data_IF_557988922346
#
_entry.id   IF_557988922346
#
_cell.length_a   1.000
_cell.length_b   1.000
_cell.length_c   1.000
_cell.angle_alpha   90.00
_cell.angle_beta   90.00
_cell.angle_gamma   90.00
#
_symmetry.space_group_name_H-M   'P 1'
#
loop_
_entity.id
_entity.type
_entity.pdbx_description
1 polymer ?
#
# COMPACT_ATOMS: atom_id res chain seq x y z
N UNK A 1 -24.82 28.70 40.64
CA UNK A 1 -25.00 27.85 41.88
C UNK A 1 -24.61 26.34 41.13
N UNK A 2 -22.92 26.56 42.47
CA UNK A 2 -22.96 25.65 43.81
C UNK A 2 -22.79 24.35 43.83
N UNK A 3 -21.25 23.47 43.80
CA UNK A 3 -20.91 23.21 44.74
C UNK A 3 -21.11 21.53 45.15
N UNK A 4 -20.21 20.49 44.36
CA UNK A 4 -19.00 19.87 45.21
C UNK A 4 -19.66 20.34 46.78
N UNK A 5 -19.24 19.05 47.42
CA UNK A 5 -18.93 18.61 48.68
C UNK A 5 -19.01 16.99 49.03
N UNK A 6 -18.64 16.16 49.49
CA UNK A 6 -17.43 16.72 50.81
C UNK A 6 -16.96 15.09 50.77
N UNK A 7 -15.36 15.65 50.90
CA UNK A 7 -14.23 14.66 51.26
C UNK A 7 -13.70 15.10 52.70
N UNK A 8 -13.40 15.12 53.66
CA UNK A 8 -12.70 15.74 54.40
C UNK A 8 -11.53 14.83 54.64
N UNK A 9 -10.26 15.21 54.22
CA UNK A 9 -9.22 15.82 54.96
C UNK A 9 -8.72 15.23 56.26
N UNK A 10 -7.23 14.93 56.52
CA UNK A 10 -5.77 15.62 56.52
C UNK A 10 -4.72 14.28 56.53
N UNK A 11 -3.14 14.35 55.81
CA UNK A 11 -3.32 15.87 56.40
C UNK A 11 -1.48 15.51 55.05
N UNK A 12 -0.98 16.12 54.14
CA UNK A 12 0.20 16.03 53.88
C UNK A 12 1.24 16.17 54.67
N UNK A 13 2.29 15.71 54.46
CA UNK A 13 3.97 15.38 55.09
C UNK A 13 5.16 15.63 53.86
N UNK A 14 5.40 16.63 53.05
CA UNK A 14 6.60 16.63 52.02
C UNK A 14 7.78 16.74 53.04
N UNK A 15 8.39 15.51 52.42
CA UNK A 15 10.26 15.54 53.52
C UNK A 15 10.53 16.26 52.10
N UNK A 16 11.32 17.19 52.45
CA UNK A 16 12.55 17.76 51.15
C UNK A 16 13.98 17.35 51.81
N UNK A 17 14.74 16.93 50.64
CA UNK A 17 15.87 16.34 50.68
C UNK A 17 17.03 17.82 51.33
N UNK A 18 17.00 17.30 52.45
CA UNK A 18 18.88 18.26 52.67
C UNK A 18 19.58 17.47 53.42
N UNK A 19 20.77 17.52 52.60
CA UNK A 19 21.88 16.85 53.60
C UNK A 19 22.67 17.88 54.61
N UNK A 20 22.89 16.82 55.62
CA UNK A 20 23.71 17.33 56.60
C UNK A 20 24.80 16.20 57.40
N UNK A 21 25.41 16.68 57.59
CA UNK A 21 26.52 15.09 58.17
C UNK A 21 26.56 15.70 59.70
N UNK A 22 27.28 14.57 60.38
CA UNK A 22 28.15 14.52 61.65
C UNK A 22 27.35 14.46 63.17
N UNK A 23 27.80 12.86 63.30
CA UNK A 23 27.77 12.63 64.95
C UNK A 23 26.97 12.83 66.09
N UNK A 24 27.18 12.13 66.74
CA UNK A 24 26.38 11.77 68.16
C UNK A 24 25.66 10.35 68.42
N UNK A 25 27.25 9.40 68.96
CA UNK A 25 27.00 8.14 69.82
C UNK A 25 26.06 8.64 71.30
N UNK A 26 24.90 7.66 71.46
CA UNK A 26 24.04 7.29 72.60
C UNK A 26 23.42 6.55 72.43
N UNK A 27 24.25 5.76 73.83
CA UNK A 27 24.19 4.24 74.28
C UNK A 27 22.69 4.04 74.92
N UNK A 28 21.14 4.12 74.78
CA UNK A 28 20.50 3.62 75.20
C UNK A 28 19.96 2.32 75.73
N UNK A 29 20.08 1.11 76.67
CA UNK A 29 20.28 0.41 76.80
C UNK A 29 18.57 -0.38 76.37
N UNK A 30 18.58 -1.20 75.13
CA UNK A 30 17.41 -1.78 74.51
C UNK A 30 16.40 -2.31 75.99
N UNK A 31 14.96 -2.62 75.97
CA UNK A 31 14.11 -3.16 76.53
C UNK A 31 14.27 -4.56 76.43
N UNK A 32 13.85 -5.35 77.14
CA UNK A 32 14.57 -6.57 77.23
C UNK A 32 13.38 -7.33 76.33
N UNK A 33 13.88 -7.78 75.14
CA UNK A 33 13.75 -8.91 73.94
C UNK A 33 12.53 -10.38 74.53
N UNK A 34 10.97 -9.63 74.42
CA UNK A 34 10.50 -10.80 75.07
C UNK A 34 10.58 -12.09 73.97
N UNK A 35 10.91 -13.04 74.73
CA UNK A 35 11.16 -14.47 73.93
C UNK A 35 9.93 -14.88 73.86
N UNK A 36 9.39 -15.15 72.55
CA UNK A 36 8.07 -16.11 72.79
C UNK A 36 8.36 -17.81 72.53
N UNK A 37 7.82 -18.40 73.10
CA UNK A 37 8.11 -19.76 73.01
C UNK A 37 6.69 -20.73 72.19
N UNK A 38 7.20 -21.05 70.92
CA UNK A 38 6.34 -21.98 70.13
C UNK A 38 6.55 -23.15 69.54
N UNK A 39 5.33 -23.85 68.80
CA UNK A 39 5.75 -25.70 68.61
C UNK A 39 6.05 -25.83 67.65
N UNK A 40 7.24 -26.39 67.04
CA UNK A 40 7.76 -26.48 66.05
C UNK A 40 7.22 -28.03 65.69
N UNK A 41 6.84 -28.49 63.95
CA UNK A 41 6.76 -29.45 63.40
C UNK A 41 6.97 -29.40 61.87
N UNK A 42 8.10 -30.32 61.60
CA UNK A 42 8.84 -30.42 59.78
C UNK A 42 9.52 -29.29 59.88
N UNK A 43 9.42 -28.51 60.50
CA UNK A 43 10.26 -27.17 60.83
C UNK A 43 11.09 -26.99 61.80
N UNK A 44 11.98 -27.95 62.51
CA UNK A 44 12.36 -27.30 63.86
C UNK A 44 14.08 -26.97 63.22
N UNK A 45 14.36 -26.14 64.41
CA UNK A 45 15.90 -26.26 64.50
C UNK A 45 16.77 -27.28 64.97
N UNK A 46 18.13 -27.49 64.82
CA UNK A 46 18.88 -28.76 65.29
C UNK A 46 18.58 -28.62 67.04
N UNK A 47 18.67 -27.52 67.71
CA UNK A 47 18.32 -27.81 69.03
C UNK A 47 17.75 -27.83 69.76
N UNK A 48 16.73 -27.96 68.73
CA UNK A 48 14.47 -28.36 69.60
C UNK A 48 14.40 -29.10 70.36
N UNK A 49 14.11 -29.12 71.89
CA UNK A 49 13.84 -29.59 72.74
C UNK A 49 12.23 -29.90 72.75
N UNK A 50 11.83 -31.13 73.30
CA UNK A 50 10.23 -31.38 73.18
C UNK A 50 9.39 -30.49 72.03
N UNK A 51 10.26 -30.62 70.44
CA UNK A 51 9.09 -30.06 69.02
C UNK A 51 9.19 -29.15 69.69
N UNK A 52 9.73 -27.89 70.12
CA UNK A 52 9.79 -26.50 70.30
C UNK A 52 10.98 -25.76 70.27
N UNK A 53 10.61 -24.40 69.57
CA UNK A 53 11.04 -23.15 69.09
C UNK A 53 11.13 -22.21 69.48
N UNK A 54 12.09 -21.17 69.82
CA UNK A 54 12.08 -19.66 70.78
C UNK A 54 12.73 -18.86 70.08
N UNK A 55 11.76 -17.40 69.80
CA UNK A 55 11.65 -16.39 68.66
C UNK A 55 11.79 -15.10 69.28
N UNK A 56 11.82 -14.28 69.15
CA UNK A 56 11.53 -12.58 69.38
C UNK A 56 10.38 -12.20 68.03
N UNK A 57 10.46 -13.16 67.34
CA UNK A 57 9.26 -12.81 66.27
C UNK A 57 7.76 -13.28 66.38
N UNK A 58 7.82 -13.95 65.31
CA UNK A 58 6.35 -14.98 65.45
C UNK A 58 6.21 -16.29 65.26
N UNK A 59 4.98 -16.77 66.25
CA UNK A 59 5.19 -18.31 66.07
C UNK A 59 4.05 -18.08 64.45
N UNK A 60 4.48 -19.70 64.02
CA UNK A 60 3.45 -19.61 62.53
C UNK A 60 2.75 -21.05 62.27
N UNK A 61 1.63 -21.06 61.83
CA UNK A 61 1.76 -22.84 61.41
C UNK A 61 1.03 -21.84 59.70
N UNK A 62 1.77 -23.09 58.37
CA UNK A 62 1.64 -23.40 57.00
C UNK A 62 0.56 -24.24 56.88
N UNK A 63 -0.01 -24.46 56.04
CA UNK A 63 -0.84 -25.46 55.40
C UNK A 63 -0.37 -25.30 53.30
N UNK A 64 0.00 -26.55 52.71
CA UNK A 64 0.55 -26.62 51.79
C UNK A 64 -0.16 -27.53 51.22
N UNK A 65 -0.68 -27.97 49.96
CA UNK A 65 -0.81 -28.86 49.15
C UNK A 65 0.31 -29.34 48.21
N UNK A 66 0.66 -30.99 49.03
CA UNK A 66 1.42 -31.64 48.28
C UNK A 66 0.97 -32.06 46.36
N UNK A 67 1.86 -32.80 45.93
CA UNK A 67 2.22 -33.09 44.23
C UNK A 67 0.92 -34.35 44.35
N UNK A 68 0.53 -34.61 45.45
CA UNK A 68 -0.60 -35.99 45.49
C UNK A 68 -1.73 -35.44 45.70
N UNK A 69 -2.14 -34.32 45.93
CA UNK A 69 -3.12 -33.52 46.13
C UNK A 69 -3.48 -33.94 47.68
N UNK A 70 -2.51 -34.42 48.90
CA UNK A 70 -2.60 -34.53 50.29
C UNK A 70 -2.43 -32.88 50.89
N UNK A 71 -2.47 -32.55 52.10
CA UNK A 71 -2.21 -31.26 52.66
C UNK A 71 -1.23 -31.56 53.72
N UNK A 72 0.22 -30.83 53.94
CA UNK A 72 0.71 -31.01 54.65
C UNK A 72 0.91 -29.52 55.46
N UNK A 73 1.10 -29.92 56.73
CA UNK A 73 0.92 -29.19 57.67
C UNK A 73 2.03 -28.62 58.56
N UNK A 74 2.78 -27.56 58.39
CA UNK A 74 4.05 -27.00 58.85
C UNK A 74 4.10 -26.44 59.96
N UNK A 75 4.92 -26.08 61.00
CA UNK A 75 4.83 -25.11 62.23
C UNK A 75 6.30 -24.96 62.74
N UNK A 76 5.96 -23.87 63.15
CA UNK A 76 7.70 -23.21 63.61
C UNK A 76 7.93 -21.54 64.12
N UNK A 77 8.90 -21.20 64.41
CA UNK A 77 9.15 -19.83 64.75
C UNK A 77 9.93 -19.28 63.52
N UNK A 78 9.58 -17.68 63.44
CA UNK A 78 10.47 -16.61 62.62
C UNK A 78 10.52 -15.65 63.43
N UNK A 79 11.90 -15.14 62.80
CA UNK A 79 12.64 -13.84 63.95
C UNK A 79 12.13 -13.05 63.19
N UNK A 80 12.18 -11.53 63.77
CA UNK A 80 11.78 -10.60 63.99
C UNK A 80 12.20 -9.98 62.20
N UNK A 81 12.96 -9.71 62.50
CA UNK A 81 13.39 -9.59 60.65
C UNK A 81 12.46 -10.52 59.89
N UNK A 82 11.99 -9.40 58.59
CA UNK A 82 11.10 -10.08 57.49
C UNK A 82 10.00 -11.10 58.14
N UNK A 83 9.42 -11.55 59.16
CA UNK A 83 8.57 -12.07 59.46
C UNK A 83 7.33 -11.02 59.21
N UNK A 84 6.96 -9.85 58.65
CA UNK A 84 6.28 -9.58 58.09
C UNK A 84 6.03 -9.51 56.59
N UNK A 85 6.69 -9.93 56.10
CA UNK A 85 6.58 -10.11 55.01
C UNK A 85 6.35 -11.47 54.21
N UNK A 86 6.66 -12.47 55.68
CA UNK A 86 6.60 -13.99 55.49
C UNK A 86 5.03 -14.28 55.76
N UNK A 87 4.72 -13.34 57.18
CA UNK A 87 3.09 -13.74 57.11
C UNK A 87 2.36 -12.64 56.62
N UNK A 88 2.74 -12.47 55.60
CA UNK A 88 1.49 -12.24 54.82
C UNK A 88 1.74 -12.75 53.59
N UNK A 89 0.35 -13.70 53.80
CA UNK A 89 0.64 -14.75 51.96
C UNK A 89 1.12 -14.23 50.59
N UNK A 90 1.53 -14.73 50.39
CA UNK A 90 1.92 -13.85 48.58
C UNK A 90 1.64 -15.37 47.64
N UNK A 91 0.38 -14.88 47.10
CA UNK A 91 -0.28 -15.82 46.13
C UNK A 91 1.01 -16.01 45.21
N UNK A 92 1.62 -17.23 45.14
CA UNK A 92 2.57 -17.98 44.67
C UNK A 92 1.67 -18.65 43.18
N UNK A 93 0.92 -18.20 41.94
CA UNK A 93 0.29 -18.54 41.35
C UNK A 93 0.14 -20.23 41.13
N UNK A 94 1.19 -20.75 41.30
CA UNK A 94 1.35 -22.53 41.23
C UNK A 94 0.74 -23.12 42.40
N UNK A 95 0.85 -22.87 43.42
CA UNK A 95 0.95 -23.49 44.73
C UNK A 95 -0.19 -23.29 45.72
N UNK A 96 -0.98 -23.89 45.99
CA UNK A 96 -2.07 -23.57 47.31
C UNK A 96 -1.32 -23.89 48.63
N UNK A 97 -1.02 -22.67 49.15
CA UNK A 97 -0.55 -22.25 50.37
C UNK A 97 -1.18 -21.38 51.42
N UNK A 98 -1.43 -21.75 52.77
CA UNK A 98 -1.78 -20.50 53.09
C UNK A 98 -0.74 -20.07 54.81
N UNK A 99 -0.87 -19.54 54.87
CA UNK A 99 0.41 -19.27 56.65
C UNK A 99 -0.74 -18.26 57.23
N UNK A 100 -0.76 -18.64 58.57
CA UNK A 100 -0.94 -18.02 60.03
C UNK A 100 0.29 -17.83 60.58
N UNK A 101 0.30 -16.25 60.86
CA UNK A 101 1.16 -15.98 62.20
C UNK A 101 0.37 -15.37 63.52
N UNK A 102 1.05 -15.66 64.54
CA UNK A 102 0.71 -15.06 66.13
C UNK A 102 1.98 -14.58 67.28
N UNK A 103 1.54 -13.68 67.90
CA UNK A 103 2.49 -13.37 69.01
C UNK A 103 1.62 -13.18 70.52
N UNK A 104 0.88 -13.22 70.41
CA UNK A 104 -0.07 -13.31 71.38
C UNK A 104 0.41 -13.85 72.94
N UNK A 105 0.70 -15.25 72.96
CA UNK A 105 1.02 -15.83 74.16
C UNK A 105 2.25 -16.79 73.66
N UNK A 106 2.97 -17.60 74.34
CA UNK A 106 3.53 -18.69 74.05
C UNK A 106 2.89 -19.91 73.67
N UNK A 107 3.61 -20.80 72.52
CA UNK A 107 2.48 -21.92 72.05
C UNK A 107 0.99 -21.09 71.31
N UNK A 108 1.00 -20.14 70.65
CA UNK A 108 -0.25 -19.57 70.28
C UNK A 108 -0.34 -19.92 68.74
N UNK A 109 0.22 -20.36 68.52
CA UNK A 109 0.62 -21.40 66.93
C UNK A 109 -0.13 -23.15 67.18
N UNK A 110 -0.29 -23.33 68.22
CA UNK A 110 -1.26 -24.91 68.34
C UNK A 110 -2.95 -24.23 68.02
N UNK A 111 -3.11 -23.74 68.22
CA UNK A 111 -4.68 -23.07 67.83
C UNK A 111 -4.85 -22.84 66.34
N UNK A 112 -3.60 -22.48 65.64
CA UNK A 112 -3.91 -22.38 64.27
C UNK A 112 -4.45 -22.78 63.20
N UNK A 113 -5.50 -22.63 62.60
CA UNK A 113 -5.84 -23.62 61.73
C UNK A 113 -5.92 -23.12 59.92
N UNK A 114 -4.96 -22.72 59.28
CA UNK A 114 -5.23 -22.26 58.42
C UNK A 114 -5.83 -23.04 56.94
N UNK A 115 -6.44 -22.60 56.54
CA UNK A 115 -7.51 -23.33 55.21
C UNK A 115 -6.77 -22.81 54.10
N UNK A 116 -6.98 -23.82 53.14
CA UNK A 116 -6.64 -23.77 51.84
C UNK A 116 -7.59 -22.58 50.86
N UNK A 117 -6.87 -21.96 50.35
CA UNK A 117 -7.38 -21.20 49.42
C UNK A 117 -8.36 -21.51 48.33
N UNK A 118 -10.25 -21.62 47.83
CA UNK A 118 -11.11 -22.31 47.28
C UNK A 118 -9.98 -22.53 45.90
N UNK A 119 -10.10 -23.73 45.30
CA UNK A 119 -10.08 -23.93 43.84
C UNK A 119 -10.86 -22.91 42.88
N UNK A 120 -10.20 -21.68 41.84
CA UNK A 120 -10.44 -20.80 41.49
C UNK A 120 -10.74 -21.50 40.13
N UNK A 121 -11.82 -22.60 40.05
CA UNK A 121 -12.08 -22.76 38.62
C UNK A 121 -11.91 -21.67 37.72
N UNK A 122 -11.11 -21.91 36.50
CA UNK A 122 -10.95 -21.19 35.54
C UNK A 122 -12.26 -20.95 34.36
N UNK A 123 -13.87 -21.62 34.96
CA UNK A 123 -14.17 -21.59 34.18
C UNK A 123 -14.89 -20.15 34.77
N UNK A 124 -14.43 -19.18 33.05
CA UNK A 124 -14.63 -17.92 32.54
C UNK A 124 -13.63 -17.10 32.33
N UNK A 125 -12.74 -17.55 31.07
CA UNK A 125 -12.14 -16.69 30.07
C UNK A 125 -12.19 -17.02 28.95
N UNK A 126 -12.97 -17.96 28.40
CA UNK A 126 -13.04 -18.83 27.29
C UNK A 126 -14.06 -17.41 25.62
N UNK A 127 -14.92 -16.82 26.71
CA UNK A 127 -15.71 -15.51 26.33
C UNK A 127 -14.97 -14.67 26.04
N UNK A 128 -14.06 -13.94 26.33
CA UNK A 128 -13.48 -12.63 26.41
C UNK A 128 -12.28 -13.04 25.61
N UNK A 129 -11.45 -14.06 25.19
CA UNK A 129 -10.10 -13.98 24.43
C UNK A 129 -10.83 -14.43 23.01
N UNK A 130 -11.90 -14.92 22.21
CA UNK A 130 -12.04 -14.76 21.37
C UNK A 130 -13.55 -13.41 20.62
N UNK A 131 -13.94 -12.70 21.89
CA UNK A 131 -14.82 -11.74 21.69
C UNK A 131 -13.73 -10.55 21.52
N UNK A 132 -12.88 -10.40 22.17
CA UNK A 132 -11.86 -9.07 21.98
C UNK A 132 -10.92 -9.99 21.13
N UNK A 133 -10.79 -10.70 20.08
CA UNK A 133 -9.94 -11.21 19.06
C UNK A 133 -11.19 -10.93 18.16
N UNK A 134 -11.97 -11.07 17.64
CA UNK A 134 -13.40 -10.91 16.98
C UNK A 134 -13.82 -9.10 16.79
N UNK A 135 -13.64 -8.16 17.83
CA UNK A 135 -13.33 -6.58 17.51
C UNK A 135 -12.11 -6.50 17.18
N UNK A 136 -11.04 -6.96 17.47
CA UNK A 136 -9.86 -6.47 17.05
C UNK A 136 -10.09 -6.93 15.37
N UNK A 137 -10.28 -7.88 15.17
CA UNK A 137 -10.47 -8.38 13.78
C UNK A 137 -11.64 -7.27 12.97
N UNK A 138 -12.49 -6.86 13.29
CA UNK A 138 -13.51 -6.40 12.84
C UNK A 138 -13.11 -4.66 12.60
N UNK A 139 -12.55 -4.42 13.32
CA UNK A 139 -11.75 -2.84 13.54
C UNK A 139 -10.68 -2.97 12.76
N UNK A 140 -9.69 -3.86 12.59
CA UNK A 140 -9.23 -3.75 11.47
C UNK A 140 -9.40 -3.61 10.03
N UNK A 141 -10.90 -5.11 9.50
CA UNK A 141 -11.37 -5.15 8.41
C UNK A 141 -11.84 -3.55 8.47
N UNK A 142 -12.31 -3.13 9.40
CA UNK A 142 -12.81 -1.99 8.87
C UNK A 142 -12.24 -1.03 8.52
N UNK A 143 -11.32 -0.98 9.21
CA UNK A 143 -10.15 0.31 8.40
C UNK A 143 -9.91 0.13 7.38
N UNK A 144 -9.34 -1.37 6.84
CA UNK A 144 -8.58 -1.97 5.78
C UNK A 144 -9.94 -1.45 4.57
N UNK A 145 -11.37 -1.44 5.08
CA UNK A 145 -11.98 -1.25 4.33
C UNK A 145 -12.48 0.69 3.61
N UNK A 146 -12.18 1.07 4.55
CA UNK A 146 -12.03 2.30 4.60
C UNK A 146 -11.09 3.22 4.31
N UNK A 147 -9.77 2.73 4.10
CA UNK A 147 -8.77 2.51 3.48
C UNK A 147 -9.00 2.44 1.79
N UNK A 148 -9.79 1.01 1.64
CA UNK A 148 -9.82 0.96 0.28
C UNK A 148 -10.79 1.90 -0.15
N UNK A 149 -11.92 2.06 0.61
CA UNK A 149 -13.13 3.09 0.07
C UNK A 149 -12.26 4.79 -0.59
N UNK A 150 -11.35 4.90 0.43
CA UNK A 150 -10.52 6.12 0.58
C UNK A 150 -9.70 5.96 -0.38
N UNK A 151 -9.11 5.14 -1.10
CA UNK A 151 -8.09 4.66 -2.17
C UNK A 151 -8.83 4.78 -3.99
N UNK A 152 -10.14 4.25 -3.88
CA UNK A 152 -11.22 4.28 -4.47
C UNK A 152 -11.67 5.16 -4.92
N UNK A 153 -12.06 5.79 -3.81
CA UNK A 153 -12.10 7.25 -3.83
C UNK A 153 -11.74 8.06 -4.16
N UNK A 154 -10.15 8.23 -4.00
CA UNK A 154 -9.16 9.23 -4.68
C UNK A 154 -8.34 9.00 -5.88
N UNK A 155 -9.17 7.29 -6.68
CA UNK A 155 -8.59 6.93 -7.84
C UNK A 155 -9.58 7.17 -8.46
N UNK A 156 -10.99 7.13 -8.61
CA UNK A 156 -12.05 7.67 -8.73
C UNK A 156 -12.05 9.16 -8.51
N UNK A 157 -11.69 10.12 -8.03
CA UNK A 157 -11.86 11.21 -7.76
C UNK A 157 -10.39 11.77 -8.83
N UNK A 158 -9.21 10.55 -8.81
CA UNK A 158 -7.94 10.95 -9.66
C UNK A 158 -8.51 11.17 -11.32
N UNK A 159 -9.53 9.83 -11.21
CA UNK A 159 -10.62 9.57 -12.67
C UNK A 159 -11.30 10.90 -12.99
N UNK A 160 -12.14 11.48 -12.10
CA UNK A 160 -12.99 12.56 -12.39
C UNK A 160 -12.10 13.86 -12.19
N UNK A 161 -10.60 14.07 -11.74
CA UNK A 161 -10.08 15.31 -11.64
C UNK A 161 -8.83 15.31 -12.60
N UNK A 162 -8.81 14.30 -13.74
CA UNK A 162 -8.40 14.18 -14.51
C UNK A 162 -9.72 14.66 -15.03
N UNK A 163 -9.77 16.25 -16.14
CA UNK A 163 -10.84 16.63 -16.17
C UNK A 163 -11.77 16.09 -17.04
N UNK A 164 -12.72 15.57 -16.58
CA UNK A 164 -13.93 15.40 -18.06
C UNK A 164 -13.80 16.70 -18.75
N UNK A 165 -13.40 15.64 -20.23
CA UNK A 165 -13.24 16.98 -21.51
C UNK A 165 -14.09 18.12 -21.20
N UNK A 166 -13.38 19.27 -20.98
CA UNK A 166 -14.11 20.64 -21.22
C UNK A 166 -14.10 21.10 -22.18
N UNK A 167 -15.55 20.32 -23.31
CA UNK A 167 -16.04 20.56 -24.41
C UNK A 167 -16.23 22.00 -23.85
N UNK A 168 -15.05 23.14 -23.73
CA UNK A 168 -15.02 24.74 -23.91
C UNK A 168 -14.95 25.08 -25.08
N UNK A 169 -16.76 25.56 -25.76
CA UNK A 169 -16.40 26.57 -26.56
C UNK A 169 -16.07 27.92 -26.28
N UNK A 170 -14.59 27.71 -26.69
CA UNK A 170 -14.42 28.34 -27.10
C UNK A 170 -13.37 28.84 -28.93
N UNK A 171 -14.55 29.14 -29.21
CA UNK A 171 -14.24 29.54 -30.68
C UNK A 171 -13.63 30.85 -31.34
N UNK A 172 -12.17 30.49 -30.53
CA UNK A 172 -11.58 31.36 -31.22
C UNK A 172 -10.57 31.44 -32.66
N UNK A 173 -11.86 32.11 -33.23
CA UNK A 173 -11.57 32.51 -34.58
C UNK A 173 -9.82 31.33 -35.80
N UNK A 174 -10.35 30.67 -36.17
CA UNK A 174 -9.51 29.89 -37.31
C UNK A 174 -9.40 30.89 -38.23
N UNK A 175 -8.83 31.09 -38.72
CA UNK A 175 -7.72 31.68 -39.93
C UNK A 175 -7.62 30.58 -41.18
N UNK A 176 -8.72 30.11 -41.76
CA UNK A 176 -8.54 29.12 -42.56
C UNK A 176 -9.60 29.16 -43.80
N UNK A 177 -9.23 29.59 -45.10
CA UNK A 177 -10.19 29.23 -45.88
C UNK A 177 -10.75 27.70 -46.40
N UNK A 178 -12.68 28.46 -46.37
CA UNK A 178 -13.05 26.78 -46.53
C UNK A 178 -12.81 26.09 -48.17
N UNK A 179 -12.35 24.85 -47.58
CA UNK A 179 -12.31 24.17 -49.11
C UNK A 179 -11.14 23.32 -48.80
N UNK A 180 -10.32 23.15 -48.09
CA UNK A 180 -8.92 22.12 -48.70
C UNK A 180 -9.17 21.09 -47.65
N UNK A 181 -9.03 20.11 -48.26
CA UNK A 181 -8.88 18.58 -47.62
C UNK A 181 -7.41 18.23 -46.65
N UNK A 182 -7.67 17.66 -45.67
CA UNK A 182 -6.60 17.27 -44.77
C UNK A 182 -5.16 16.27 -46.05
N UNK A 183 -5.36 16.14 -47.19
CA UNK A 183 -5.10 15.10 -47.84
C UNK A 183 -4.15 15.75 -48.78
N UNK A 184 -4.74 17.11 -49.14
CA UNK A 184 -4.70 17.99 -50.05
C UNK A 184 -3.09 19.08 -49.64
N UNK A 185 -3.39 18.97 -48.03
CA UNK A 185 -2.68 20.19 -47.44
C UNK A 185 -1.48 18.84 -47.09
N UNK A 186 -1.07 18.20 -46.77
CA UNK A 186 -0.35 17.18 -46.44
C UNK A 186 0.22 16.79 -48.12
N UNK A 187 -0.29 16.60 -48.92
CA UNK A 187 0.41 16.32 -50.62
C UNK A 187 1.18 18.01 -50.71
N UNK A 188 0.89 19.09 -50.88
CA UNK A 188 1.46 20.28 -50.78
C UNK A 188 2.66 20.12 -50.08
N UNK A 189 2.42 19.96 -48.45
CA UNK A 189 3.86 20.05 -47.61
C UNK A 189 4.70 19.01 -48.34
N UNK A 190 4.56 17.73 -48.81
CA UNK A 190 5.39 17.09 -49.33
C UNK A 190 6.36 17.15 -50.28
N UNK A 191 6.13 17.76 -51.50
CA UNK A 191 6.44 18.69 -52.61
C UNK A 191 7.79 19.07 -51.79
N UNK A 192 7.46 19.83 -50.84
CA UNK A 192 9.11 20.49 -50.53
C UNK A 192 9.88 19.86 -49.98
N UNK A 193 10.17 18.35 -49.57
CA UNK A 193 10.83 17.06 -49.85
C UNK A 193 11.90 16.98 -48.37
N UNK A 194 11.19 17.46 -47.18
CA UNK A 194 12.29 16.98 -46.04
C UNK A 194 11.38 15.97 -45.13
N UNK A 195 10.74 15.46 -45.24
CA UNK A 195 10.02 14.65 -44.14
C UNK A 195 8.76 14.00 -44.50
N UNK A 196 7.89 12.97 -43.88
CA UNK A 196 6.20 12.75 -44.24
C UNK A 196 5.60 13.52 -42.97
N UNK A 197 4.52 13.97 -43.09
CA UNK A 197 3.69 14.66 -42.12
C UNK A 197 3.84 16.69 -42.85
N UNK A 198 3.16 16.63 -42.09
CA UNK A 198 2.98 18.63 -42.15
C UNK A 198 4.40 19.38 -41.66
N UNK A 199 4.50 20.85 -41.82
CA UNK A 199 5.27 21.44 -41.61
C UNK A 199 5.50 21.74 -40.04
N UNK A 200 6.68 21.83 -39.73
CA UNK A 200 6.82 21.73 -38.10
C UNK A 200 6.28 23.19 -37.34
N UNK A 201 5.98 24.25 -37.74
CA UNK A 201 4.81 25.49 -37.41
C UNK A 201 3.33 24.74 -37.19
N UNK A 202 3.14 24.25 -38.32
CA UNK A 202 1.57 23.72 -38.27
C UNK A 202 1.48 22.55 -37.75
N UNK A 203 2.57 21.48 -37.42
CA UNK A 203 2.46 20.36 -36.30
C UNK A 203 2.30 20.98 -35.01
N UNK A 204 2.71 21.79 -34.85
CA UNK A 204 3.04 22.56 -33.23
C UNK A 204 1.42 23.09 -32.64
N UNK A 205 1.11 22.96 -33.71
CA UNK A 205 -0.74 23.69 -33.69
C UNK A 205 -1.85 23.50 -33.35
N UNK A 206 -2.06 21.44 -34.13
CA UNK A 206 -2.75 21.00 -34.92
C UNK A 206 -3.28 20.53 -33.39
N UNK A 207 -2.38 20.26 -32.46
CA UNK A 207 -3.47 19.25 -31.26
C UNK A 207 -4.56 20.46 -30.41
N UNK A 208 -3.93 21.79 -30.44
CA UNK A 208 -5.17 22.98 -29.94
C UNK A 208 -6.50 22.57 -31.06
N UNK A 209 -6.46 21.95 -32.15
CA UNK A 209 -7.38 22.21 -32.63
C UNK A 209 -8.12 20.73 -33.28
N UNK A 210 -7.57 19.77 -32.62
CA UNK A 210 -8.04 18.55 -32.12
C UNK A 210 -9.00 18.03 -31.52
N UNK A 211 -10.80 17.90 -31.69
CA UNK A 211 -11.59 17.63 -30.92
C UNK A 211 -11.30 16.11 -30.42
N UNK A 212 -11.37 15.36 -29.46
CA UNK A 212 -10.93 14.51 -28.97
C UNK A 212 -12.68 13.67 -29.01
N UNK A 213 -13.19 13.18 -29.14
CA UNK A 213 -14.18 12.34 -29.83
C UNK A 213 -14.81 10.81 -28.47
N UNK A 214 -13.68 9.78 -28.83
CA UNK A 214 -13.65 8.78 -28.36
C UNK A 214 -12.21 7.69 -28.31
N UNK A 215 -12.07 7.52 -27.71
CA UNK A 215 -11.26 6.19 -26.82
C UNK A 215 -11.46 5.06 -27.86
N UNK A 216 -10.44 4.78 -28.54
CA UNK A 216 -10.41 3.70 -29.53
C UNK A 216 -9.69 2.25 -29.11
N UNK A 217 -8.65 2.90 -28.16
CA UNK A 217 -7.79 2.37 -27.83
C UNK A 217 -6.88 2.15 -26.38
N UNK A 218 -6.07 1.45 -25.49
CA UNK A 218 -5.09 1.42 -24.59
C UNK A 218 -4.12 0.36 -25.04
N UNK A 219 -2.75 1.30 -25.06
CA UNK A 219 -1.62 0.38 -25.35
C UNK A 219 -0.42 0.75 -23.91
N UNK A 220 0.55 -0.37 -24.33
CA UNK A 220 1.58 0.21 -23.17
C UNK A 220 1.94 1.34 -22.71
N UNK A 221 2.12 2.94 -23.95
CA UNK A 221 2.83 3.98 -23.35
C UNK A 221 1.87 4.74 -24.06
N UNK A 222 0.16 4.55 -23.99
CA UNK A 222 -0.41 5.49 -23.91
C UNK A 222 -1.66 5.16 -23.82
N UNK A 223 -2.96 6.25 -24.35
CA UNK A 223 -4.15 5.82 -24.99
C UNK A 223 -4.51 6.32 -26.35
N UNK A 224 -5.28 5.61 -27.22
CA UNK A 224 -5.76 5.86 -28.73
C UNK A 224 -6.93 6.49 -28.77
N UNK A 225 -7.20 7.63 -29.63
CA UNK A 225 -8.18 8.45 -29.25
C UNK A 225 -8.48 8.57 -31.15
N UNK A 226 -9.82 8.59 -31.00
CA UNK A 226 -10.82 8.87 -32.64
C UNK A 226 -10.75 10.23 -32.05
N UNK A 227 -10.02 11.27 -33.07
CA UNK A 227 -10.37 12.71 -32.70
C UNK A 227 -10.97 13.47 -34.31
N UNK A 228 -11.13 14.28 -34.21
CA UNK A 228 -12.18 14.90 -35.13
C UNK A 228 -10.93 16.54 -35.63
N UNK A 229 -10.68 16.37 -36.72
CA UNK A 229 -9.58 17.49 -36.82
C UNK A 229 -10.45 18.17 -38.31
N UNK A 230 -10.97 19.43 -38.44
CA UNK A 230 -11.19 19.72 -39.95
C UNK A 230 -12.25 19.17 -40.24
N UNK A 231 -12.91 18.11 -39.51
CA UNK A 231 -14.04 17.65 -39.52
C UNK A 231 -13.84 16.45 -40.22
N UNK A 232 -12.54 15.81 -40.08
CA UNK A 232 -12.24 14.74 -40.86
C UNK A 232 -11.55 13.91 -39.52
N UNK A 233 -12.01 12.76 -39.68
CA UNK A 233 -11.36 11.53 -38.60
C UNK A 233 -9.81 11.11 -38.96
N UNK A 234 -9.26 11.30 -37.22
CA UNK A 234 -8.40 11.46 -37.10
C UNK A 234 -8.03 10.31 -35.69
N UNK A 235 -6.85 9.56 -35.67
CA UNK A 235 -6.46 8.63 -34.72
C UNK A 235 -5.25 9.83 -34.08
N UNK A 236 -5.34 9.85 -32.62
CA UNK A 236 -4.48 10.46 -31.60
C UNK A 236 -3.96 9.65 -30.45
N UNK A 237 -2.72 8.89 -30.61
CA UNK A 237 -2.07 8.38 -29.42
C UNK A 237 -1.52 9.66 -28.77
N UNK A 238 -2.00 9.39 -27.14
CA UNK A 238 -1.83 10.26 -26.46
C UNK A 238 -0.75 9.44 -25.60
N UNK A 239 -0.09 10.17 -25.45
CA UNK A 239 1.62 9.39 -24.31
C UNK A 239 1.42 10.04 -22.70
N UNK A 240 1.65 9.39 -22.01
CA UNK A 240 2.38 9.68 -21.00
C UNK A 240 3.26 10.11 -20.21
N UNK A 241 3.44 11.19 -20.20
CA UNK A 241 4.62 12.32 -20.38
C UNK A 241 6.05 11.58 -19.61
N UNK A 242 6.02 10.37 -18.84
CA UNK A 242 7.02 9.43 -18.24
C UNK A 242 7.58 8.70 -19.38
N UNK A 243 6.49 8.91 -20.77
CA UNK A 243 6.91 7.85 -21.74
C UNK A 243 7.59 8.60 -22.77
N UNK A 244 8.01 10.07 -22.59
CA UNK A 244 8.17 11.10 -23.33
C UNK A 244 9.42 10.33 -24.61
N UNK A 245 10.25 9.30 -24.45
CA UNK A 245 11.61 8.87 -25.32
C UNK A 245 10.85 8.03 -25.72
N UNK A 246 9.51 7.12 -25.63
CA UNK A 246 8.66 6.41 -26.27
C UNK A 246 7.93 7.17 -27.57
N UNK A 247 7.52 8.09 -27.12
CA UNK A 247 6.88 9.20 -28.33
C UNK A 247 7.82 9.80 -29.23
N UNK A 248 8.99 10.79 -28.68
CA UNK A 248 9.98 11.16 -29.49
C UNK A 248 10.70 9.72 -30.50
N UNK A 249 10.62 8.55 -30.43
CA UNK A 249 11.30 7.56 -30.72
C UNK A 249 10.33 6.95 -31.97
N UNK A 250 8.61 6.89 -31.57
CA UNK A 250 7.86 6.65 -32.73
C UNK A 250 7.60 7.91 -33.67
N UNK A 251 7.83 9.00 -32.97
CA UNK A 251 7.82 9.95 -34.32
C UNK A 251 8.51 10.09 -34.95
N UNK A 252 10.21 10.02 -34.67
CA UNK A 252 11.12 10.26 -35.30
C UNK A 252 11.26 9.00 -36.00
N UNK A 253 10.83 7.85 -36.18
CA UNK A 253 10.66 6.73 -36.91
C UNK A 253 9.74 7.00 -38.21
N UNK A 254 8.45 7.49 -37.95
CA UNK A 254 7.45 8.58 -39.01
C UNK A 254 7.87 9.43 -39.48
N UNK A 255 8.74 9.85 -39.07
CA UNK A 255 9.15 11.29 -39.54
C UNK A 255 10.13 10.82 -40.80
N UNK A 256 10.72 9.74 -40.89
CA UNK A 256 11.76 9.25 -41.96
C UNK A 256 11.80 9.92 -43.40
N UNK A 257 12.52 10.15 -43.61
CA UNK A 257 12.52 10.80 -45.47
C UNK A 257 12.08 9.04 -46.20
N UNK A 258 11.34 9.36 -46.99
CA UNK A 258 10.65 8.63 -47.96
C UNK A 258 9.85 7.34 -46.98
N UNK A 259 9.43 7.77 -46.01
CA UNK A 259 8.96 6.28 -44.73
C UNK A 259 7.18 6.30 -45.19
N UNK A 260 6.83 7.33 -46.41
CA UNK A 260 5.44 7.13 -46.71
C UNK A 260 5.02 6.69 -47.39
N UNK A 261 4.54 5.46 -47.31
CA UNK A 261 3.88 4.28 -47.98
C UNK A 261 2.49 4.40 -48.19
N UNK A 262 1.70 3.66 -48.86
CA UNK A 262 0.33 3.50 -49.16
C UNK A 262 -0.52 1.99 -48.12
N UNK A 263 0.94 1.44 -47.37
CA UNK A 263 0.44 0.38 -46.84
C UNK A 263 1.49 0.58 -45.43
N UNK A 264 1.66 1.37 -44.83
CA UNK A 264 2.40 2.11 -43.70
C UNK A 264 1.19 3.58 -43.09
N UNK A 265 0.99 3.09 -41.90
CA UNK A 265 0.19 4.45 -41.24
C UNK A 265 0.59 5.57 -41.64
N UNK A 266 -0.76 6.22 -41.60
CA UNK A 266 -0.26 7.83 -42.43
C UNK A 266 -0.14 8.72 -41.65
N UNK A 267 1.44 9.35 -41.27
CA UNK A 267 2.00 10.02 -40.51
C UNK A 267 1.30 11.24 -40.61
N UNK A 268 0.60 12.10 -40.05
CA UNK A 268 0.19 13.86 -40.51
C UNK A 268 0.89 14.48 -39.07
N UNK A 269 1.27 14.54 -37.64
CA UNK A 269 1.69 15.16 -36.91
C UNK A 269 2.02 14.60 -36.02
N UNK A 270 3.01 15.34 -34.92
CA UNK A 270 3.26 15.32 -33.87
C UNK A 270 2.81 16.55 -33.07
N UNK A 271 3.00 16.64 -31.23
CA UNK A 271 2.60 18.14 -31.05
C UNK A 271 2.15 17.60 -29.47
N UNK A 272 2.25 18.78 -28.43
CA UNK A 272 2.34 19.02 -27.18
C UNK A 272 1.50 19.65 -26.81
N UNK A 273 0.38 18.99 -26.03
CA UNK A 273 -0.77 19.49 -25.05
C UNK A 273 -0.97 20.03 -24.29
N UNK A 274 -0.78 21.17 -23.45
CA UNK A 274 -1.22 21.80 -21.91
C UNK A 274 0.28 21.95 -21.47
N UNK A 275 0.58 22.48 -20.06
CA UNK A 275 1.26 22.99 -19.61
C UNK A 275 1.97 22.06 -18.18
N UNK A 276 3.16 22.26 -17.75
CA UNK A 276 3.38 21.85 -16.30
C UNK A 276 2.57 19.81 -16.56
N UNK A 277 2.34 19.86 -15.01
CA UNK A 277 1.85 18.26 -14.76
C UNK A 277 0.79 17.75 -15.75
N UNK A 278 0.25 18.92 -16.78
CA UNK A 278 -0.73 18.35 -17.41
C UNK A 278 -0.42 18.07 -19.00
N UNK A 279 0.68 18.30 -19.12
CA UNK A 279 1.60 18.06 -20.85
C UNK A 279 1.23 16.59 -21.43
N UNK A 280 0.79 16.57 -22.47
CA UNK A 280 0.14 15.85 -23.25
C UNK A 280 1.41 15.85 -24.26
N UNK A 281 1.55 14.44 -24.88
CA UNK A 281 2.40 13.95 -26.17
C UNK A 281 1.81 13.53 -26.99
N UNK A 282 1.01 14.18 -28.17
CA UNK A 282 0.47 13.21 -29.13
C UNK A 282 1.10 13.05 -30.18
N UNK A 283 0.94 12.09 -30.63
CA UNK A 283 1.04 11.53 -32.45
C UNK A 283 -0.31 11.27 -33.09
N UNK A 284 -0.34 12.12 -34.31
CA UNK A 284 -1.50 11.73 -34.96
C UNK A 284 -1.44 11.60 -36.53
N UNK A 285 -2.11 10.44 -36.49
CA UNK A 285 -1.85 9.25 -37.72
C UNK A 285 -3.51 9.26 -38.45
N UNK A 286 -3.49 9.00 -39.59
CA UNK A 286 -4.95 8.31 -40.09
C UNK A 286 -5.75 7.73 -39.22
N UNK A 287 -7.52 7.82 -39.32
CA UNK A 287 -8.08 6.84 -38.86
C UNK A 287 -8.62 5.42 -39.89
N UNK A 288 -8.55 4.78 -39.10
CA UNK A 288 -9.37 3.31 -39.90
C UNK A 288 -10.29 2.85 -39.02
N UNK A 289 -11.71 3.14 -40.04
CA UNK A 289 -12.82 2.69 -39.36
C UNK A 289 -12.65 1.49 -39.13
N UNK A 290 -12.31 0.01 -39.75
CA UNK A 290 -11.96 -1.03 -39.62
C UNK A 290 -11.47 -1.72 -38.64
N UNK A 291 -10.77 -0.89 -37.78
CA UNK A 291 -9.66 -0.75 -36.68
C UNK A 291 -8.60 -2.30 -37.50
N UNK A 292 -7.97 -2.99 -36.22
CA UNK A 292 -6.90 -3.61 -36.36
C UNK A 292 -7.42 -4.73 -37.30
N UNK A 293 -6.44 -5.63 -38.09
CA UNK A 293 -6.61 -6.69 -38.97
C UNK A 293 -6.71 -8.26 -37.59
N UNK A 294 -6.64 -7.73 -36.09
CA UNK A 294 -7.09 -8.74 -35.34
C UNK A 294 -8.44 -8.67 -35.41
N UNK A 295 -9.17 -7.38 -35.34
CA UNK A 295 -10.51 -6.89 -34.74
C UNK A 295 -11.22 -7.45 -35.85
N UNK A 296 -10.84 -6.97 -37.19
CA UNK A 296 -11.57 -7.45 -38.29
C UNK A 296 -11.68 -8.59 -38.59
N UNK A 297 -10.52 -9.69 -38.56
CA UNK A 297 -10.52 -11.04 -38.66
C UNK A 297 -11.42 -11.80 -37.80
N UNK A 298 -11.95 -11.04 -36.65
CA UNK A 298 -12.97 -11.78 -35.33
C UNK A 298 -14.13 -11.38 -36.16
N UNK A 299 -14.36 -10.39 -36.88
CA UNK A 299 -16.08 -10.05 -37.70
C UNK A 299 -16.46 -10.65 -38.71
N UNK A 300 -15.09 -10.94 -38.93
CA UNK A 300 -15.27 -11.11 -40.70
C UNK A 300 -14.53 -12.46 -41.22
N UNK A 301 -15.52 -13.16 -42.32
CA UNK A 301 -14.81 -14.41 -43.17
C UNK A 301 -14.59 -13.64 -44.29
N UNK A 302 -13.05 -14.19 -44.69
CA UNK A 302 -12.68 -13.87 -46.03
C UNK A 302 -12.24 -15.07 -47.32
N UNK A 303 -12.93 -14.07 -48.28
CA UNK A 303 -12.81 -14.82 -49.86
C UNK A 303 -11.09 -14.93 -50.12
N UNK A 304 -10.87 -15.91 -51.21
CA UNK A 304 -9.61 -16.22 -51.19
C UNK A 304 -9.11 -14.64 -51.41
N UNK A 305 -9.71 -13.97 -52.35
CA UNK A 305 -8.96 -12.68 -53.16
C UNK A 305 -8.78 -11.72 -52.04
N UNK A 306 -10.22 -11.48 -51.12
CA UNK A 306 -9.62 -10.27 -49.83
C UNK A 306 -8.42 -11.14 -48.63
N UNK A 307 -8.32 -12.35 -48.78
CA UNK A 307 -7.47 -12.53 -48.32
C UNK A 307 -5.95 -12.05 -48.51
N UNK A 308 -5.90 -12.57 -50.59
CA UNK A 308 -4.69 -12.05 -50.64
C UNK A 308 -4.26 -10.81 -51.01
N UNK A 309 -5.19 -10.04 -50.80
CA UNK A 309 -5.27 -8.63 -50.84
C UNK A 309 -5.12 -8.13 -49.66
N UNK A 310 -5.21 -8.81 -48.09
CA UNK A 310 -4.92 -8.52 -46.82
C UNK A 310 -3.42 -8.88 -46.99
N UNK A 311 -3.30 -10.08 -47.55
CA UNK A 311 -1.54 -10.32 -47.04
C UNK A 311 -0.60 -9.45 -47.95
N UNK A 312 -1.16 -9.54 -49.35
CA UNK A 312 0.01 -8.62 -49.89
C UNK A 312 -0.01 -6.86 -49.71
N UNK A 313 -0.82 -6.29 -49.26
CA UNK A 313 -1.03 -5.29 -48.79
C UNK A 313 -0.09 -4.80 -47.61
N UNK A 314 -0.52 -5.91 -46.61
CA UNK A 314 0.60 -6.58 -45.42
C UNK A 314 1.77 -6.65 -45.76
N UNK A 315 2.21 -7.46 -46.47
CA UNK A 315 3.92 -7.80 -46.87
C UNK A 315 4.30 -6.26 -47.57
N UNK A 316 3.64 -5.73 -48.70
CA UNK A 316 4.28 -5.12 -49.42
C UNK A 316 4.49 -3.39 -48.30
N UNK A 317 4.17 -2.88 -47.36
CA UNK A 317 4.01 -2.44 -46.45
C UNK A 317 5.74 -2.54 -45.49
N UNK A 318 5.89 -4.21 -45.36
CA UNK A 318 6.82 -4.58 -44.41
C UNK A 318 8.05 -4.63 -45.44
N UNK A 319 7.54 -4.88 -46.58
CA UNK A 319 9.02 -4.76 -47.54
C UNK A 319 9.23 -3.08 -47.76
N UNK A 320 8.63 -2.33 -47.97
CA UNK A 320 8.77 -0.81 -47.66
C UNK A 320 10.03 -0.31 -46.48
N UNK A 321 9.32 -1.07 -45.42
CA UNK A 321 9.94 -0.47 -44.22
C UNK A 321 11.83 -0.84 -44.34
N UNK A 322 11.35 -2.55 -44.75
CA UNK A 322 13.14 -3.18 -44.63
C UNK A 322 13.76 -2.63 -45.95
N UNK A 323 13.28 -1.96 -47.20
CA UNK A 323 13.91 -2.06 -48.19
C UNK A 323 15.11 -0.89 -48.00
N UNK A 324 15.91 -0.44 -47.66
CA UNK A 324 16.95 0.63 -47.68
C UNK A 324 16.52 1.64 -49.48
N UNK A 325 16.50 2.97 -48.98
CA UNK A 325 16.28 3.63 -50.33
C UNK A 325 17.09 5.02 -50.85
N UNK A 326 18.14 4.44 -51.85
CA UNK A 326 19.23 5.35 -51.84
C UNK A 326 18.82 6.53 -51.97
N UNK A 327 18.89 7.79 -51.94
CA UNK A 327 19.11 8.93 -52.12
C UNK A 327 19.55 10.45 -51.71
N UNK A 328 19.44 11.94 -51.85
CA UNK A 328 20.44 12.91 -51.45
C UNK A 328 20.21 12.27 -49.31
N UNK A 329 18.97 11.94 -48.96
CA UNK A 329 19.01 12.05 -47.81
C UNK A 329 18.69 10.18 -47.38
N UNK A 330 18.67 9.61 -48.48
CA UNK A 330 17.95 8.19 -48.11
C UNK A 330 16.84 8.00 -47.49
N UNK A 331 16.28 6.47 -46.89
CA UNK A 331 15.59 5.81 -46.22
C UNK A 331 16.23 4.76 -45.67
N UNK A 332 16.75 4.76 -44.55
CA UNK A 332 17.29 3.35 -43.66
C UNK A 332 16.60 2.19 -43.99
N UNK A 333 16.83 1.00 -44.09
CA UNK A 333 16.14 0.06 -43.83
C UNK A 333 16.00 0.01 -42.31
N UNK A 334 14.53 -0.43 -42.16
CA UNK A 334 13.88 -0.29 -40.66
C UNK A 334 13.26 -1.54 -40.29
N UNK A 335 13.40 -2.40 -39.33
CA UNK A 335 12.96 -3.28 -39.00
C UNK A 335 11.64 -3.37 -37.73
N UNK A 336 10.67 -3.43 -37.71
CA UNK A 336 9.49 -3.36 -36.92
C UNK A 336 9.40 -4.07 -35.90
N UNK A 337 10.27 -4.85 -35.17
CA UNK A 337 10.45 -5.41 -34.10
C UNK A 337 8.97 -6.09 -33.11
N UNK A 338 7.74 -5.45 -33.48
CA UNK A 338 6.36 -5.61 -32.84
C UNK A 338 5.44 -5.73 -34.14
N UNK A 339 5.67 -6.67 -35.05
CA UNK A 339 4.65 -7.02 -35.96
C UNK A 339 3.56 -8.11 -35.32
N UNK A 340 2.11 -7.83 -35.42
CA UNK A 340 1.14 -8.72 -35.06
C UNK A 340 0.10 -8.31 -35.59
N UNK A 341 -1.03 -8.80 -35.61
CA UNK A 341 -2.77 -8.32 -36.24
C UNK A 341 -2.60 -7.29 -35.80
N UNK A 342 -2.98 -7.38 -34.38
CA UNK A 342 -3.11 -5.77 -33.37
C UNK A 342 -2.69 -4.57 -33.84
N UNK A 343 -1.12 -4.68 -34.79
CA UNK A 343 -0.65 -3.34 -35.05
C UNK A 343 -0.50 -3.33 -36.80
N UNK A 344 -1.69 -3.98 -37.50
CA UNK A 344 -1.41 -4.08 -38.73
C UNK A 344 -3.47 -3.43 -39.08
N UNK A 345 -3.40 -2.11 -38.97
CA UNK A 345 -4.92 -1.79 -39.55
C UNK A 345 -5.25 -1.96 -40.97
N UNK A 346 -6.80 -2.26 -40.89
CA UNK A 346 -7.65 -2.51 -42.14
C UNK A 346 -8.46 -0.98 -42.68
N UNK A 347 -7.92 -1.00 -44.33
CA UNK A 347 -8.51 0.60 -45.01
C UNK A 347 -9.88 0.13 -45.07
N UNK A 348 -10.42 1.26 -45.77
CA UNK A 348 -12.08 1.25 -46.28
C UNK A 348 -12.06 0.41 -47.74
N UNK A 349 -10.71 0.54 -48.54
CA UNK A 349 -10.47 -0.26 -49.42
C UNK A 349 -10.19 -1.53 -49.66
N UNK A 350 -10.44 -2.34 -48.07
CA UNK A 350 -9.71 -3.75 -48.08
C UNK A 350 -8.49 -3.96 -47.93
N UNK A 351 -7.31 -3.16 -48.75
CA UNK A 351 -5.84 -2.96 -47.88
C UNK A 351 -5.34 -2.87 -46.55
N UNK A 352 -4.43 -3.23 -46.48
CA UNK A 352 -3.74 -3.09 -44.83
C UNK A 352 -2.60 -1.70 -44.57
N UNK A 353 -2.39 -1.30 -43.88
CA UNK A 353 -1.24 -0.87 -43.66
C UNK A 353 -0.74 -0.75 -41.89
N UNK A 354 0.87 -0.97 -41.92
CA UNK A 354 1.61 -1.14 -40.77
C UNK A 354 1.65 -0.07 -39.88
N UNK A 355 1.39 -0.24 -38.84
CA UNK A 355 1.01 0.61 -37.36
C UNK A 355 2.11 0.43 -36.24
N UNK A 356 1.92 1.12 -35.54
CA UNK A 356 2.90 0.80 -34.13
C UNK A 356 4.33 1.20 -34.55
N UNK A 357 4.50 1.82 -34.83
CA UNK A 357 6.33 1.73 -34.80
C UNK A 357 7.61 1.98 -33.72
N UNK A 358 6.61 2.04 -32.73
CA UNK A 358 7.58 2.25 -31.21
C UNK A 358 8.93 1.94 -30.78
N UNK A 359 8.51 0.55 -31.17
CA UNK A 359 9.83 -0.31 -31.15
C UNK A 359 11.02 -0.41 -32.26
N UNK A 360 10.29 -0.13 -33.33
CA UNK A 360 11.25 -0.12 -34.54
C UNK A 360 12.73 0.08 -34.42
N UNK A 361 13.39 -0.28 -35.50
CA UNK A 361 15.08 0.29 -35.37
C UNK A 361 15.37 0.18 -36.77
N UNK A 362 16.76 1.63 -36.64
CA UNK A 362 16.83 2.08 -38.35
C UNK A 362 18.20 1.55 -38.13
N UNK A 363 18.39 0.34 -39.72
CA UNK A 363 19.68 -0.20 -39.71
C UNK A 363 20.70 1.14 -40.35
N UNK A 364 21.79 1.63 -39.41
CA UNK A 364 22.36 3.06 -40.03
C UNK A 364 24.05 2.54 -40.54
#
# INVERSE_FOLDING_TARGET
ANFLDNMPLRSSGKLSMETRKDDGESTAPAPPQKKLSCQCHHHCPEDSVNSTCSTDGYCFTIIEEDESGGHLVTKGCLGLEGSDFQCRDTPIPHQRRSIECCTGQDYCNKHLHPTLPPLKNRDFAEGNIHHKALLISVTVCSILLVLIIIFCYFRYRRQETRPRYSIGLEQDETYIPPGESLKDLIEQSQSSGSGSGLPLLVQRTIAKQIQMVKQIGKGRYGEVWMGKWRGEKVAVKVFFTTEEASWFRETEIYQTVLMRHENILGFIAADIKGTGSWTQLYLITDYHENGSLYDYLKSTTLDTKAMLKLAYSSVSGLCHLHTEIFSTQGKPAIAHRDLKSKNILVKKNGTCCIADLGLAVKFI
#
